data_IF_693529282659
#
_entry.id   IF_693529282659
#
_cell.length_a   1.000
_cell.length_b   1.000
_cell.length_c   1.000
_cell.angle_alpha   90.00
_cell.angle_beta   90.00
_cell.angle_gamma   90.00
#
_symmetry.space_group_name_H-M   'P 1'
#
loop_
_entity.id
_entity.type
_entity.pdbx_description
1 polymer ?
#
# COMPACT_ATOMS: atom_id res chain seq x y z
N UNK A 1 -1.35 11.94 -3.56
CA UNK A 1 0.28 10.95 -3.61
C UNK A 1 -0.31 11.25 -5.44
N UNK A 2 1.17 11.01 -5.81
CA UNK A 2 1.59 10.70 -7.21
C UNK A 2 1.31 9.25 -7.44
N UNK A 3 0.95 8.62 -8.16
CA UNK A 3 0.65 7.05 -9.05
C UNK A 3 2.15 6.89 -8.75
N UNK A 4 3.24 6.98 -9.12
CA UNK A 4 4.32 6.43 -8.86
C UNK A 4 4.79 6.37 -7.77
N UNK A 5 4.70 7.19 -6.42
CA UNK A 5 5.02 6.65 -4.99
C UNK A 5 3.76 5.80 -4.64
N UNK A 6 2.34 5.78 -5.02
CA UNK A 6 1.46 4.51 -4.57
C UNK A 6 2.17 3.29 -5.13
N UNK A 7 2.88 3.04 -6.34
CA UNK A 7 3.15 2.13 -6.64
C UNK A 7 4.63 1.30 -5.97
N UNK A 8 5.47 2.32 -5.81
CA UNK A 8 6.69 1.98 -4.76
C UNK A 8 6.16 1.77 -3.58
N UNK A 9 4.89 2.11 -3.36
CA UNK A 9 4.64 1.41 -1.79
C UNK A 9 4.18 0.44 -1.46
N UNK A 10 3.52 0.15 -2.62
CA UNK A 10 2.65 -1.12 -3.04
C UNK A 10 3.92 -2.61 -3.47
N UNK A 11 4.85 -2.38 -4.08
CA UNK A 11 5.63 -2.98 -4.63
C UNK A 11 7.04 -3.08 -2.97
N UNK A 12 6.68 -2.15 -2.65
CA UNK A 12 8.28 -2.18 -1.32
C UNK A 12 6.85 -3.52 -0.43
N UNK A 13 6.00 -3.38 -0.11
CA UNK A 13 4.93 -3.98 0.96
C UNK A 13 4.89 -5.19 0.26
N UNK A 14 4.81 -5.57 -0.95
CA UNK A 14 5.20 -6.73 -1.53
C UNK A 14 6.34 -7.72 -1.08
N UNK A 15 7.03 -6.55 -1.23
CA UNK A 15 8.75 -7.49 -0.88
C UNK A 15 8.70 -7.88 0.12
N UNK A 16 8.29 -7.72 1.28
CA UNK A 16 8.03 -7.53 2.68
C UNK A 16 7.36 -8.85 3.29
N UNK A 17 6.02 -8.53 2.59
CA UNK A 17 5.34 -9.88 2.82
C UNK A 17 6.09 -11.09 1.87
N UNK A 18 7.16 -10.96 0.53
CA UNK A 18 7.63 -12.18 0.10
C UNK A 18 9.24 -12.92 0.55
N UNK A 19 9.24 -11.66 1.53
CA UNK A 19 10.71 -12.15 2.85
C UNK A 19 9.69 -12.74 3.66
N UNK A 20 8.78 -12.76 3.79
CA UNK A 20 8.05 -13.57 5.06
C UNK A 20 8.70 -12.19 6.15
N UNK A 21 8.84 -10.84 6.18
CA UNK A 21 8.95 -9.86 6.99
C UNK A 21 7.50 -9.90 8.03
N UNK A 22 6.30 -9.52 7.20
CA UNK A 22 5.18 -9.36 7.22
C UNK A 22 4.31 -10.50 7.01
N UNK A 23 3.33 -10.90 7.93
CA UNK A 23 1.93 -12.32 7.60
C UNK A 23 1.26 -11.56 6.49
N UNK A 24 -0.08 -12.27 6.20
CA UNK A 24 -0.41 -11.76 5.01
C UNK A 24 -1.70 -11.17 5.50
N UNK A 25 -1.99 -11.26 7.12
CA UNK A 25 -2.94 -10.60 7.39
C UNK A 25 -2.87 -8.84 7.36
N UNK A 26 -1.63 -8.61 8.22
CA UNK A 26 -0.30 -7.42 7.99
C UNK A 26 -0.14 -6.95 6.32
N UNK A 27 0.02 -7.76 5.29
CA UNK A 27 -0.42 -7.09 4.15
C UNK A 27 -1.63 -6.96 3.45
N UNK A 28 -2.24 -7.28 4.08
CA UNK A 28 -3.89 -7.53 3.79
C UNK A 28 -4.65 -5.99 4.40
N UNK A 29 -4.07 -5.79 6.00
CA UNK A 29 -4.87 -4.69 6.30
C UNK A 29 -4.02 -3.21 5.84
N UNK A 30 -2.34 -3.54 5.73
CA UNK A 30 -1.63 -2.05 5.04
C UNK A 30 -1.95 -1.63 3.79
N UNK A 31 -2.33 -2.77 2.56
CA UNK A 31 -2.69 -2.36 1.43
C UNK A 31 -4.67 -1.60 1.42
N UNK A 32 -5.42 -2.11 2.53
CA UNK A 32 -6.11 -1.56 2.52
C UNK A 32 -6.38 0.09 3.58
N UNK A 33 -5.47 0.42 3.71
CA UNK A 33 -5.12 1.56 4.45
C UNK A 33 -4.25 2.03 3.51
N UNK A 34 -3.49 1.86 2.45
CA UNK A 34 -2.29 2.60 1.25
C UNK A 34 -3.92 2.82 -0.01
N UNK A 35 -5.27 1.55 -0.71
CA UNK A 35 -5.61 2.07 -1.44
C UNK A 35 -6.87 3.18 -0.65
N UNK A 36 -6.83 3.59 0.49
CA UNK A 36 -8.49 4.61 1.20
C UNK A 36 -7.36 5.54 1.55
N UNK A 37 -6.16 5.97 1.68
CA UNK A 37 -5.52 7.12 1.49
C UNK A 37 -5.49 7.11 0.11
N UNK A 38 -4.86 6.89 -0.87
CA UNK A 38 -5.14 6.94 -2.33
C UNK A 38 -6.54 7.84 -2.65
N UNK A 39 -7.91 6.86 -2.51
CA UNK A 39 -8.68 7.56 -2.52
C UNK A 39 -8.73 8.78 -2.10
N UNK A 40 -9.19 9.12 -0.76
CA UNK A 40 -8.77 10.25 -0.03
C UNK A 40 -8.14 11.35 -0.72
N UNK A 41 -7.27 11.16 -1.23
CA UNK A 41 -6.46 12.26 -1.87
C UNK A 41 -6.88 12.23 -3.42
N UNK A 42 -7.74 11.47 -3.87
CA UNK A 42 -8.30 11.87 -5.55
C UNK A 42 -9.64 12.56 -5.29
N UNK A 43 -10.01 11.89 -4.43
CA UNK A 43 -11.50 12.95 -3.31
C UNK A 43 -11.64 14.46 -3.08
N UNK A 44 -10.35 14.65 -2.85
CA UNK A 44 -9.67 16.09 -2.04
C UNK A 44 -9.36 16.71 -3.46
N UNK A 45 -9.70 16.68 -4.71
CA UNK A 45 -9.28 17.25 -5.98
C UNK A 45 -10.34 17.79 -6.82
#
# INVERSE_FOLDING_TARGET
>A
MKREELKKQIDELMNQYANEEIDGDTYAQKMMELTTSARDEMDED
#
